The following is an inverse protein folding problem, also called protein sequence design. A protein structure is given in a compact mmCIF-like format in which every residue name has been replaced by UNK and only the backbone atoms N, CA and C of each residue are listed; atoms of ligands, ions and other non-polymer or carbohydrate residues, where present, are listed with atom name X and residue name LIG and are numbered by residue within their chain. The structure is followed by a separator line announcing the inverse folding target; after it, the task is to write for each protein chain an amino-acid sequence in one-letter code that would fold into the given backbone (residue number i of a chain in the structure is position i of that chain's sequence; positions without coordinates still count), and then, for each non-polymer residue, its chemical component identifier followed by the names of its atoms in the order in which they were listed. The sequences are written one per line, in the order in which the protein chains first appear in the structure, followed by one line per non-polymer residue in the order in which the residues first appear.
data_IF_059947853722
#
_entry.id   IF_059947853722
#
_cell.length_a   1.000
_cell.length_b   1.000
_cell.length_c   1.000
_cell.angle_alpha   90.00
_cell.angle_beta   90.00
_cell.angle_gamma   90.00
#
_symmetry.space_group_name_H-M   'P 1'
#
loop_
_entity.id
_entity.type
_entity.pdbx_description
1 polymer ?
#
# COMPACT_ATOMS: atom_id res chain seq x y z
N UNK A 1 -16.17 -4.68 23.90
CA UNK A 1 -14.49 -4.49 23.59
C UNK A 1 -13.93 -5.14 22.68
N UNK A 2 -14.07 -4.65 21.16
CA UNK A 2 -13.77 -5.21 19.81
C UNK A 2 -11.97 -5.65 19.89
N UNK A 3 -11.55 -6.98 19.78
CA UNK A 3 -10.45 -7.14 19.97
C UNK A 3 -9.89 -6.27 18.31
N UNK A 4 -8.82 -5.35 19.13
CA UNK A 4 -7.66 -4.80 17.76
C UNK A 4 -7.06 -5.76 17.39
N UNK A 5 -7.72 -6.54 16.20
CA UNK A 5 -6.60 -7.14 15.81
C UNK A 5 -5.39 -6.95 15.56
N UNK A 6 -4.24 -7.06 16.06
CA UNK A 6 -3.34 -6.52 15.00
C UNK A 6 -2.47 -7.07 13.99
N UNK A 7 -3.00 -6.30 13.10
CA UNK A 7 -2.95 -6.97 11.69
C UNK A 7 -1.10 -6.79 11.87
N UNK A 8 -0.80 -7.95 11.40
CA UNK A 8 0.87 -8.34 12.00
C UNK A 8 0.96 -8.94 10.66
N UNK A 9 2.56 -8.32 10.30
CA UNK A 9 2.79 -7.96 8.94
C UNK A 9 3.07 -9.57 8.02
N UNK A 10 2.06 -10.36 7.94
CA UNK A 10 2.03 -11.63 6.86
C UNK A 10 1.31 -10.91 5.57
N UNK A 11 2.08 -11.68 4.67
CA UNK A 11 1.38 -11.51 3.44
C UNK A 11 -0.10 -12.08 3.56
N UNK A 12 -0.81 -10.91 3.54
CA UNK A 12 -2.58 -11.46 3.84
C UNK A 12 -3.03 -11.16 2.21
N UNK A 13 -4.10 -12.09 2.28
CA UNK A 13 -4.71 -12.00 0.91
C UNK A 13 -5.41 -11.36 0.39
N UNK A 14 -5.81 -11.53 -0.73
CA UNK A 14 -6.82 -10.61 -2.45
C UNK A 14 -8.07 -10.46 -1.18
N UNK A 15 -8.19 -9.21 -0.95
CA UNK A 15 -9.54 -8.38 -0.14
C UNK A 15 -9.85 -6.99 -1.10
N UNK A 16 -10.94 -6.34 -0.53
CA UNK A 16 -11.68 -5.38 -1.15
C UNK A 16 -10.66 -4.11 -0.72
N UNK A 17 -10.84 -2.88 -1.29
CA UNK A 17 -10.56 -1.71 -1.15
C UNK A 17 -10.83 -1.35 0.23
N UNK A 18 -11.76 -1.31 0.71
CA UNK A 18 -12.69 -1.12 2.03
C UNK A 18 -11.89 -1.86 2.89
N UNK A 19 -12.03 -3.04 2.86
CA UNK A 19 -10.99 -3.82 3.97
C UNK A 19 -9.80 -3.02 3.56
N UNK A 20 -8.94 -3.38 2.66
CA UNK A 20 -7.64 -2.74 2.50
C UNK A 20 -6.93 -1.41 3.69
N UNK A 21 -8.28 -0.69 3.56
CA UNK A 21 -8.53 0.42 4.09
C UNK A 21 -8.50 0.59 5.54
N UNK A 22 -9.31 -0.41 6.28
CA UNK A 22 -9.51 -0.24 7.62
C UNK A 22 -7.91 -1.37 8.11
N UNK A 23 -7.23 -2.36 7.41
CA UNK A 23 -6.58 -3.36 7.55
C UNK A 23 -5.13 -2.14 7.78
N UNK A 24 -4.75 -1.58 6.95
CA UNK A 24 -3.44 -0.36 6.75
C UNK A 24 -4.18 0.80 8.06
N UNK A 25 -5.13 1.52 8.14
CA UNK A 25 -5.35 1.86 9.15
C UNK A 25 -4.69 1.35 10.59
N UNK A 26 -5.18 -0.06 10.95
CA UNK A 26 -5.19 -0.46 12.41
C UNK A 26 -4.15 -1.53 12.35
N UNK A 27 -3.17 -1.12 11.31
CA UNK A 27 -1.89 -1.46 11.06
C UNK A 27 -0.66 -0.45 11.96
N UNK A 28 0.04 -0.55 13.07
CA UNK A 28 0.87 -0.37 13.59
C UNK A 28 2.13 0.44 12.99
N UNK A 29 2.06 0.80 11.80
CA UNK A 29 3.07 1.27 10.66
C UNK A 29 3.25 2.74 10.94
N UNK A 30 4.63 2.29 11.27
CA UNK A 30 5.50 3.78 11.50
C UNK A 30 5.75 4.49 10.24
N UNK A 31 6.35 5.44 10.60
CA UNK A 31 7.03 6.29 9.30
C UNK A 31 8.45 5.91 9.14
N UNK A 32 8.68 5.50 7.65
CA UNK A 32 9.71 4.95 6.73
C UNK A 32 9.83 3.47 7.04
N UNK A 33 8.58 2.84 7.63
CA UNK A 33 8.20 1.66 7.32
C UNK A 33 7.80 1.04 5.92
N UNK A 34 8.46 0.61 4.85
CA UNK A 34 8.23 -0.18 3.67
C UNK A 34 6.83 -0.59 3.53
N UNK A 35 5.78 -0.61 3.11
CA UNK A 35 4.47 -1.26 2.64
C UNK A 35 4.68 -1.61 1.30
N UNK A 36 4.82 -2.83 1.00
CA UNK A 36 4.00 -3.48 -0.33
C UNK A 36 2.26 -3.31 -0.20
N UNK A 37 2.42 -2.92 -1.34
CA UNK A 37 0.60 -2.91 -1.79
C UNK A 37 0.69 -3.79 -3.70
N UNK A 38 -0.36 -4.56 -3.48
CA UNK A 38 -0.37 -4.64 -4.58
C UNK A 38 -1.69 -5.00 -5.27
N UNK A 39 -2.06 -5.06 -6.65
CA UNK A 39 -3.88 -5.02 -6.91
C UNK A 39 -4.04 -6.43 -8.26
N UNK A 40 -4.50 -6.94 -8.27
CA UNK A 40 -4.86 -8.29 -8.87
C UNK A 40 -6.59 -8.49 -9.11
N UNK A 41 -7.02 -7.71 -10.77
CA UNK A 41 -8.13 -7.61 -10.62
C UNK A 41 -8.79 -6.47 -10.09
N UNK A 42 -9.80 -7.00 -9.55
CA UNK A 42 -10.72 -5.70 -7.70
C UNK A 42 -10.39 -6.18 -6.80
N UNK A 43 -9.62 -6.80 -6.26
CA UNK A 43 -8.72 -7.32 -5.22
C UNK A 43 -7.28 -7.20 -4.71
N UNK A 44 -6.70 -6.73 -4.01
CA UNK A 44 -6.20 -5.96 -3.26
C UNK A 44 -5.18 -6.91 -2.19
N UNK A 45 -3.74 -6.45 -1.85
CA UNK A 45 -3.08 -7.32 -1.28
C UNK A 45 -1.84 -6.25 -0.70
N UNK A 46 -1.74 -6.64 0.82
CA UNK A 46 -0.62 -5.71 1.26
C UNK A 46 0.27 -6.63 2.25
N UNK A 47 1.61 -5.79 2.85
CA UNK A 47 2.75 -6.59 3.27
C UNK A 47 3.91 -5.57 3.79
N UNK A 48 4.33 -5.50 4.84
CA UNK A 48 5.47 -4.93 5.22
C UNK A 48 6.97 -5.85 4.65
N UNK A 49 7.99 -4.60 4.84
CA UNK A 49 8.97 -5.20 4.38
C UNK A 49 9.45 -4.90 2.85
N UNK A 50 10.34 -5.26 2.13
CA UNK A 50 11.25 -5.09 1.04
C UNK A 50 10.83 -6.51 0.60
N UNK A 51 9.39 -6.65 -0.42
CA UNK A 51 8.92 -7.95 -0.73
C UNK A 51 9.15 -7.56 -2.18
N UNK A 52 9.38 -9.19 -3.05
CA UNK A 52 9.47 -8.86 -4.65
C UNK A 52 8.12 -9.74 -4.80
N UNK A 53 7.69 -9.31 -5.86
CA UNK A 53 6.51 -9.47 -6.25
C UNK A 53 6.84 -11.04 -6.46
N UNK A 54 5.75 -12.08 -6.52
CA UNK A 54 5.43 -13.64 -7.21
C UNK A 54 6.04 -13.51 -8.24
N UNK A 55 6.30 -14.85 -8.79
CA UNK A 55 6.41 -15.70 -10.28
C UNK A 55 5.04 -15.12 -11.08
N UNK A 56 3.86 -14.78 -10.48
CA UNK A 56 2.78 -14.44 -11.02
C UNK A 56 2.78 -12.82 -10.98
N UNK A 57 3.22 -11.80 -11.31
CA UNK A 57 2.89 -10.45 -11.39
C UNK A 57 1.66 -10.00 -11.35
N UNK A 58 1.37 -9.14 -10.02
CA UNK A 58 0.00 -8.41 -9.89
C UNK A 58 -0.34 -7.87 -11.04
N UNK A 59 -1.16 -7.27 -11.47
CA UNK A 59 -1.17 -5.69 -12.44
C UNK A 59 -0.58 -4.44 -12.42
N UNK A 60 -1.44 -4.45 -10.72
CA UNK A 60 0.15 -3.15 -10.72
C UNK A 60 0.15 -3.66 -9.26
N UNK A 61 1.45 -2.96 -8.41
CA UNK A 61 2.04 -3.11 -7.29
C UNK A 61 2.90 -1.95 -7.23
N UNK A 62 3.47 -1.61 -5.83
CA UNK A 62 4.05 -0.12 -4.92
C UNK A 62 4.21 -0.64 -3.75
N UNK A 63 5.70 0.04 -3.60
CA UNK A 63 6.24 0.32 -2.30
C UNK A 63 6.03 1.60 -1.89
N UNK A 64 5.38 1.73 -0.68
CA UNK A 64 5.09 3.00 0.19
C UNK A 64 5.89 3.06 1.33
N UNK A 65 6.71 4.44 1.40
CA UNK A 65 7.82 4.48 2.62
C UNK A 65 7.20 5.57 3.21
N UNK A 66 6.25 6.72 2.84
CA UNK A 66 5.56 7.71 3.47
C UNK A 66 5.19 7.82 4.65
N UNK A 67 4.57 9.00 5.55
CA UNK A 67 4.29 8.99 7.23
C UNK A 67 2.83 8.46 6.63
N UNK A 68 2.51 7.72 7.09
CA UNK A 68 1.05 7.04 7.34
C UNK A 68 -0.49 8.23 8.44
N UNK A 69 -1.28 8.88 7.88
CA UNK A 69 -1.69 9.71 8.41
C UNK A 69 -2.72 8.98 9.78
N UNK A 70 -2.48 8.52 9.70
CA UNK A 70 -3.20 7.43 11.26
C UNK A 70 -3.89 8.57 12.23
N UNK A 71 -5.02 8.75 12.46
CA UNK A 71 -5.14 9.79 13.66
C UNK A 71 -6.17 10.68 13.34
N UNK A 72 -5.99 11.02 11.78
CA UNK A 72 -6.76 12.11 11.01
C UNK A 72 -7.49 11.96 10.30
N UNK A 73 -9.38 11.18 10.41
CA UNK A 73 -10.38 10.75 9.46
C UNK A 73 -9.96 11.42 7.81
N UNK A 74 -10.35 12.77 8.11
CA UNK A 74 -10.41 13.72 6.83
C UNK A 74 -9.33 13.34 5.76
N UNK A 75 -7.68 13.44 6.19
CA UNK A 75 -7.03 13.45 5.58
C UNK A 75 -6.51 11.87 5.06
N UNK A 76 -6.66 11.01 6.16
CA UNK A 76 -6.60 9.41 6.01
C UNK A 76 -7.86 8.69 4.81
N UNK A 77 -8.73 9.34 4.54
CA UNK A 77 -9.95 9.33 3.33
C UNK A 77 -9.42 9.89 2.03
N UNK A 78 -8.99 10.91 2.13
CA UNK A 78 -8.37 11.48 0.75
C UNK A 78 -6.50 10.81 0.09
N UNK A 79 -6.02 10.78 1.02
CA UNK A 79 -5.01 9.80 1.19
C UNK A 79 -4.98 8.57 0.54
N UNK A 80 -6.25 7.61 1.26
CA UNK A 80 -6.48 6.58 0.44
C UNK A 80 -6.94 6.69 -0.61
N UNK A 81 -7.87 7.77 -0.85
CA UNK A 81 -8.25 7.89 -2.36
C UNK A 81 -7.00 7.79 -3.46
N UNK A 82 -6.68 8.80 -2.52
CA UNK A 82 -4.98 8.76 -3.86
C UNK A 82 -4.19 7.71 -3.99
N UNK A 83 -3.88 6.94 -2.69
CA UNK A 83 -3.64 5.81 -3.05
C UNK A 83 -3.36 4.48 -4.18
N UNK A 84 -5.40 4.30 -3.78
CA UNK A 84 -5.76 3.74 -4.77
C UNK A 84 -5.87 4.56 -6.36
N UNK A 85 -6.30 5.09 -5.97
CA UNK A 85 -6.08 5.69 -7.69
C UNK A 85 -4.87 5.59 -8.82
N UNK A 86 -3.29 5.93 -7.53
CA UNK A 86 -2.32 5.79 -8.27
C UNK A 86 -2.03 4.23 -8.51
N UNK A 87 -2.51 3.16 -7.88
CA UNK A 87 -2.31 1.98 -7.68
C UNK A 87 -3.14 1.57 -9.41
N UNK A 88 -4.57 1.68 -9.32
CA UNK A 88 -5.18 2.02 -10.77
C UNK A 88 -4.69 2.32 -11.84
N UNK A 89 -4.40 3.33 -11.55
CA UNK A 89 -3.67 3.94 -13.10
C UNK A 89 -2.23 3.18 -14.14
N UNK A 90 -1.83 2.59 -12.91
CA UNK A 90 -0.74 1.78 -13.30
C UNK A 90 -1.33 0.44 -13.88
N UNK A 91 -2.46 -0.21 -14.03
CA UNK A 91 -2.80 -1.15 -14.41
C UNK A 91 -2.88 -0.69 -16.12
N UNK A 92 -3.40 0.09 -16.27
CA UNK A 92 -3.77 0.84 -18.00
C UNK A 92 -2.42 0.91 -18.95
N UNK A 93 -1.04 0.72 -18.42
CA UNK A 93 -0.11 0.83 -19.27
C UNK A 93 0.72 0.06 -19.02
N UNK A 94 0.61 -0.90 -19.67
CA UNK A 94 1.08 -2.26 -19.56
C UNK A 94 2.58 -2.78 -19.55
N UNK A 95 3.21 -1.59 -19.74
CA UNK A 95 4.75 -2.29 -18.94
C UNK A 95 5.15 -1.43 -17.69
N UNK A 96 4.16 -0.15 -17.30
CA UNK A 96 4.78 0.32 -16.05
C UNK A 96 3.95 -0.70 -14.69
N UNK A 97 4.06 -1.76 -14.84
CA UNK A 97 3.19 -2.83 -13.54
C UNK A 97 3.65 -1.80 -12.21
N UNK A 98 4.91 -1.57 -12.35
CA UNK A 98 5.52 -0.94 -11.03
C UNK A 98 6.18 0.48 -11.50
N UNK A 99 5.65 1.45 -10.68
CA UNK A 99 6.78 2.76 -10.85
C UNK A 99 7.50 2.57 -10.23
N UNK A 100 7.70 1.83 -9.03
CA UNK A 100 8.67 1.95 -7.80
C UNK A 100 9.24 0.84 -7.44
N UNK A 101 11.15 0.82 -7.92
CA UNK A 101 11.95 0.42 -6.94
C UNK A 101 11.83 0.62 -5.91
N UNK A 102 12.03 -0.70 -4.99
CA UNK A 102 12.30 -0.90 -3.73
C UNK A 102 13.03 0.27 -2.78
N UNK A 103 14.48 0.64 -4.28
CA UNK A 103 15.49 1.77 -4.14
C UNK A 103 14.56 2.66 -3.91
N UNK A 104 13.51 3.57 -4.40
CA UNK A 104 13.11 4.30 -4.70
C UNK A 104 11.33 4.31 -4.94
N UNK A 105 10.97 4.54 -3.30
CA UNK A 105 9.55 3.83 -2.83
C UNK A 105 8.83 5.81 -3.05
N UNK A 106 7.37 5.67 -3.29
CA UNK A 106 6.68 6.72 -3.01
C UNK A 106 6.32 7.25 -1.52
N UNK A 107 6.10 8.51 -1.37
CA UNK A 107 6.19 9.50 -2.18
C UNK A 107 8.04 10.12 -2.74
N UNK A 108 8.35 10.07 -3.78
CA UNK A 108 9.72 10.59 -4.21
C UNK A 108 10.17 11.75 -3.20
N UNK A 109 10.27 11.88 -2.30
CA UNK A 109 10.89 13.15 -1.46
C UNK A 109 11.15 12.82 0.06
N UNK A 110 11.70 11.82 0.66
CA UNK A 110 12.36 12.17 1.73
C UNK A 110 13.56 13.12 2.01
N UNK A 111 13.25 14.55 1.80
CA UNK A 111 14.13 15.53 2.44
C UNK A 111 15.03 15.63 0.93
N UNK A 112 14.94 16.63 -0.04
CA UNK A 112 15.71 18.10 -0.36
C UNK A 112 15.03 18.97 0.91
N UNK A 113 16.06 19.48 1.22
CA UNK A 113 16.16 21.07 2.12
C UNK A 113 15.12 21.60 3.03
#
# INVERSE_FOLDING_TARGET
MSALGSASCGLEQAMKSERLGIELRSADLRAGEMVYLERRGEEYGWTCGQVQPGAVLPDSWMYYTGEWPVGDDGRWEAFFADLLAELDSMTTTGDDRCRWSPDDPWPHGGLHG
#
